data_IF_797360770689
#
_entry.id   IF_797360770689
#
_cell.length_a   1.000
_cell.length_b   1.000
_cell.length_c   1.000
_cell.angle_alpha   90.00
_cell.angle_beta   90.00
_cell.angle_gamma   90.00
#
_symmetry.space_group_name_H-M   'P 1'
#
loop_
_entity.id
_entity.type
_entity.pdbx_description
1 polymer ?
#
# COMPACT_ATOMS: atom_id res chain seq x y z
N UNK A 1 -52.34 21.42 24.76
CA UNK A 1 -51.62 22.09 24.38
C UNK A 1 -49.86 21.71 24.67
N UNK A 2 -50.16 22.26 26.39
CA UNK A 2 -47.96 22.61 27.12
C UNK A 2 -48.01 21.30 26.88
N UNK A 3 -48.69 19.93 26.94
CA UNK A 3 -47.86 18.52 27.26
C UNK A 3 -47.37 18.05 25.96
N UNK A 4 -48.15 18.41 24.57
CA UNK A 4 -47.54 18.50 23.27
C UNK A 4 -46.38 18.98 23.19
N UNK A 5 -46.32 20.66 23.67
CA UNK A 5 -44.80 21.59 23.63
C UNK A 5 -44.04 20.60 24.00
N UNK A 6 -44.17 20.17 25.23
CA UNK A 6 -42.74 19.56 26.16
C UNK A 6 -42.40 18.46 25.40
N UNK A 7 -43.39 17.27 24.90
CA UNK A 7 -43.24 16.02 24.01
C UNK A 7 -42.22 16.52 22.94
N UNK A 8 -42.76 17.15 21.95
CA UNK A 8 -41.69 17.93 20.60
C UNK A 8 -40.67 18.41 21.27
N UNK A 9 -40.21 19.45 21.84
CA UNK A 9 -38.89 19.37 22.58
C UNK A 9 -37.90 18.80 23.06
N UNK A 10 -38.45 17.11 24.09
CA UNK A 10 -37.82 16.24 24.58
C UNK A 10 -37.66 15.70 23.16
N UNK A 11 -38.56 14.94 22.37
CA UNK A 11 -38.07 14.70 20.58
C UNK A 11 -36.74 15.14 19.95
N UNK A 12 -37.20 16.69 19.74
CA UNK A 12 -35.75 17.27 19.28
C UNK A 12 -34.28 17.13 19.77
N UNK A 13 -34.51 17.48 21.15
CA UNK A 13 -33.11 17.51 22.11
C UNK A 13 -32.63 15.72 22.11
N UNK A 14 -33.06 14.82 22.13
CA UNK A 14 -32.89 13.75 22.23
C UNK A 14 -32.04 13.05 20.52
N UNK A 15 -33.27 13.76 19.61
CA UNK A 15 -32.77 13.46 18.13
C UNK A 15 -31.58 14.15 17.62
N UNK A 16 -31.32 15.44 18.07
CA UNK A 16 -30.20 16.30 18.26
C UNK A 16 -28.92 16.25 18.86
N UNK A 17 -29.06 15.49 20.29
CA UNK A 17 -27.97 14.63 20.54
C UNK A 17 -27.36 13.13 20.22
N UNK A 18 -28.67 12.76 19.67
CA UNK A 18 -27.77 11.55 18.88
C UNK A 18 -27.36 11.54 17.79
N UNK A 19 -27.91 12.56 16.66
CA UNK A 19 -27.47 12.64 15.70
C UNK A 19 -26.25 13.88 15.79
N UNK A 20 -25.89 14.35 16.82
CA UNK A 20 -24.03 15.29 17.26
C UNK A 20 -23.28 14.26 17.81
N UNK A 21 -23.90 13.11 18.69
CA UNK A 21 -22.98 11.89 19.10
C UNK A 21 -22.66 11.18 17.51
N UNK A 22 -23.71 11.11 16.89
CA UNK A 22 -23.20 9.84 15.93
C UNK A 22 -22.24 10.51 14.55
N UNK A 23 -22.49 12.31 14.17
CA UNK A 23 -21.51 12.86 14.04
C UNK A 23 -20.09 13.16 13.97
N UNK A 24 -20.18 13.07 15.57
CA UNK A 24 -19.00 13.56 16.04
C UNK A 24 -18.21 12.02 16.29
N UNK A 25 -18.51 10.90 16.26
CA UNK A 25 -17.70 9.83 16.86
C UNK A 25 -18.04 8.39 15.85
N UNK A 26 -18.81 9.00 15.04
CA UNK A 26 -19.09 7.46 13.38
C UNK A 26 -18.38 8.26 12.47
N UNK A 27 -18.99 9.61 12.09
CA UNK A 27 -19.00 10.08 10.92
C UNK A 27 -17.42 10.68 11.01
N UNK A 28 -17.12 11.55 11.97
CA UNK A 28 -15.57 12.42 12.17
C UNK A 28 -14.47 10.96 12.13
N UNK A 29 -14.97 10.25 12.99
CA UNK A 29 -13.66 8.90 13.07
C UNK A 29 -13.76 8.22 11.35
N UNK A 30 -14.42 8.35 10.57
CA UNK A 30 -14.51 7.70 9.37
C UNK A 30 -13.37 8.84 8.27
N UNK A 31 -12.85 10.14 8.88
CA UNK A 31 -11.81 10.13 8.74
C UNK A 31 -10.52 10.07 8.71
N UNK A 32 -10.19 8.91 9.32
CA UNK A 32 -9.29 7.99 8.93
C UNK A 32 -9.52 7.67 7.46
N UNK A 33 -10.18 7.92 6.63
CA UNK A 33 -10.12 7.39 5.61
C UNK A 33 -8.14 6.92 5.35
N UNK A 34 -8.25 5.94 5.10
CA UNK A 34 -7.37 5.33 4.64
C UNK A 34 -7.03 6.04 3.34
N UNK A 35 -5.85 7.57 3.59
CA UNK A 35 -5.36 7.86 2.02
C UNK A 35 -4.33 6.64 1.07
N UNK A 36 -4.97 6.08 0.51
CA UNK A 36 -4.76 5.56 -0.44
C UNK A 36 -3.51 6.28 -1.34
N UNK A 37 -2.44 5.61 -1.42
CA UNK A 37 -1.27 5.92 -2.39
C UNK A 37 -0.94 5.15 -3.80
N UNK A 38 -0.60 5.24 -4.98
CA UNK A 38 -0.47 4.85 -5.63
C UNK A 38 1.02 5.03 -6.09
N UNK A 39 1.36 3.61 -5.72
CA UNK A 39 2.93 3.09 -6.15
C UNK A 39 3.33 2.42 -7.10
N UNK A 40 4.84 2.65 -7.48
CA UNK A 40 4.95 1.26 -9.19
C UNK A 40 5.62 -0.01 -8.09
N UNK A 41 4.82 -1.18 -8.39
CA UNK A 41 5.45 -2.68 -8.37
C UNK A 41 6.01 -3.41 -9.59
N UNK A 42 7.34 -3.66 -9.56
CA UNK A 42 8.52 -4.13 -10.02
C UNK A 42 8.23 -5.81 -10.24
N UNK A 43 6.85 -6.17 -11.17
CA UNK A 43 6.25 -7.42 -11.48
C UNK A 43 6.89 -8.43 -12.07
N UNK A 44 7.76 -9.24 -11.64
CA UNK A 44 8.68 -10.13 -12.69
C UNK A 44 7.41 -11.20 -12.84
N UNK A 45 6.50 -11.69 -13.01
CA UNK A 45 5.55 -12.67 -12.91
C UNK A 45 4.04 -12.51 -12.45
N UNK A 46 3.61 -13.44 -13.58
CA UNK A 46 1.73 -13.25 -12.72
C UNK A 46 1.43 -14.56 -13.25
N UNK A 47 1.06 -15.56 -11.85
CA UNK A 47 0.96 -17.12 -12.29
C UNK A 47 -0.59 -17.39 -11.28
N UNK A 48 -1.12 -18.93 -12.03
CA UNK A 48 -2.30 -19.68 -11.16
C UNK A 48 -2.06 -20.27 -10.39
N UNK A 49 -0.47 -20.70 -10.38
CA UNK A 49 -0.04 -21.71 -9.15
C UNK A 49 0.70 -21.08 -8.18
N UNK A 50 0.69 -21.47 -6.71
CA UNK A 50 1.65 -20.54 -6.14
C UNK A 50 3.12 -21.27 -5.91
N UNK A 51 3.37 -22.64 -6.48
CA UNK A 51 4.79 -23.11 -6.32
C UNK A 51 5.79 -22.53 -7.81
N UNK A 52 4.76 -21.85 -8.84
CA UNK A 52 5.62 -21.25 -9.84
C UNK A 52 5.93 -20.21 -9.30
N UNK A 53 4.84 -19.42 -8.70
CA UNK A 53 5.12 -17.96 -8.39
C UNK A 53 6.35 -18.04 -7.29
N UNK A 54 6.44 -18.87 -6.35
CA UNK A 54 7.49 -19.35 -5.08
C UNK A 54 8.67 -19.11 -5.94
N UNK A 55 9.02 -20.06 -7.00
CA UNK A 55 10.08 -20.37 -7.65
C UNK A 55 10.89 -19.21 -8.16
N UNK A 56 9.74 -18.32 -9.05
CA UNK A 56 10.30 -16.93 -9.27
C UNK A 56 10.93 -16.31 -8.34
N UNK A 57 10.20 -16.09 -7.22
CA UNK A 57 10.32 -15.30 -6.06
C UNK A 57 11.41 -15.51 -5.56
N UNK A 58 11.77 -16.90 -5.17
CA UNK A 58 13.27 -17.21 -4.92
C UNK A 58 14.80 -16.98 -5.65
N UNK A 59 13.88 -17.59 -7.22
CA UNK A 59 15.22 -16.57 -8.03
C UNK A 59 15.31 -15.66 -8.04
N UNK A 60 14.44 -14.40 -7.97
CA UNK A 60 14.63 -13.10 -8.32
C UNK A 60 14.37 -11.92 -6.72
N UNK A 61 14.40 -13.10 -5.63
CA UNK A 61 14.62 -12.23 -4.47
C UNK A 61 13.01 -11.22 -4.20
N UNK A 62 12.21 -11.94 -4.90
CA UNK A 62 10.94 -11.17 -4.40
C UNK A 62 9.90 -11.59 -3.60
N UNK A 63 8.90 -11.05 -3.57
CA UNK A 63 7.66 -11.65 -2.76
C UNK A 63 6.27 -12.25 -3.81
N UNK A 64 6.17 -13.29 -3.24
CA UNK A 64 4.58 -13.61 -3.45
C UNK A 64 3.23 -12.94 -3.04
N UNK A 65 2.49 -12.33 -3.91
CA UNK A 65 1.36 -11.40 -3.45
C UNK A 65 0.18 -12.40 -3.84
N UNK A 66 -0.49 -12.70 -3.19
CA UNK A 66 -2.11 -13.07 -4.03
C UNK A 66 -3.17 -12.05 -4.45
N UNK A 67 -3.41 -11.61 -5.92
CA UNK A 67 -4.28 -10.68 -6.05
C UNK A 67 -4.96 -11.00 -7.08
N UNK A 68 -6.69 -10.78 -6.98
CA UNK A 68 -7.71 -11.01 -7.87
C UNK A 68 -7.14 -12.60 -9.33
N UNK A 69 -7.03 -13.44 -8.26
CA UNK A 69 -7.11 -14.70 -8.13
C UNK A 69 -5.74 -15.39 -8.85
N UNK A 70 -4.87 -14.52 -8.69
CA UNK A 70 -3.46 -14.78 -9.53
C UNK A 70 -2.17 -14.56 -8.41
N UNK A 71 -1.43 -15.52 -8.35
CA UNK A 71 0.09 -15.24 -7.77
C UNK A 71 0.94 -14.18 -8.08
N UNK A 72 1.01 -12.96 -7.31
CA UNK A 72 1.69 -12.00 -8.31
C UNK A 72 3.39 -12.16 -7.46
N UNK A 73 4.44 -11.44 -8.17
CA UNK A 73 5.63 -11.89 -8.15
C UNK A 73 6.21 -10.45 -8.15
N UNK A 74 6.57 -9.54 -6.84
CA UNK A 74 7.02 -8.48 -7.00
C UNK A 74 8.36 -8.35 -6.15
N UNK A 75 9.74 -7.82 -7.18
CA UNK A 75 10.91 -7.31 -7.09
C UNK A 75 11.34 -6.16 -5.88
N UNK A 76 10.37 -5.45 -6.34
CA UNK A 76 10.97 -3.87 -5.63
C UNK A 76 8.76 -3.45 -5.88
N UNK A 77 8.77 -2.31 -4.59
CA UNK A 77 7.89 -1.82 -4.61
C UNK A 77 8.34 -0.10 -4.70
N UNK A 78 8.09 0.93 -5.22
CA UNK A 78 8.87 2.05 -5.18
C UNK A 78 7.70 3.52 -5.69
N UNK A 79 7.84 4.79 -5.06
CA UNK A 79 7.15 5.69 -5.31
C UNK A 79 7.58 7.01 -5.89
N UNK A 80 9.10 6.61 -5.65
CA UNK A 80 10.13 8.03 -5.97
C UNK A 80 10.48 7.47 -7.35
N UNK A 81 10.05 8.82 -8.26
CA UNK A 81 10.69 8.47 -9.92
C UNK A 81 12.25 8.62 -10.01
N UNK A 82 12.94 9.28 -9.87
CA UNK A 82 14.34 8.64 -9.48
C UNK A 82 14.51 7.40 -9.08
N UNK A 83 13.90 6.97 -7.86
CA UNK A 83 14.49 5.60 -7.28
C UNK A 83 13.96 4.70 -8.26
N UNK A 84 13.26 4.64 -9.13
CA UNK A 84 11.95 3.93 -10.17
C UNK A 84 13.34 4.16 -11.27
N UNK A 85 13.76 5.36 -12.10
CA UNK A 85 14.38 5.03 -13.33
C UNK A 85 15.74 4.36 -12.98
N UNK A 86 15.93 4.39 -11.65
CA UNK A 86 17.72 4.04 -11.45
C UNK A 86 17.69 2.59 -11.10
N UNK A 87 16.21 1.95 -10.82
CA UNK A 87 16.04 0.40 -10.02
C UNK A 87 15.93 -0.24 -11.97
N UNK A 88 14.87 0.49 -12.50
CA UNK A 88 14.55 0.27 -14.04
C UNK A 88 15.78 0.18 -14.84
N UNK A 89 16.96 1.05 -15.09
CA UNK A 89 18.23 1.02 -16.03
C UNK A 89 18.96 -0.59 -15.36
N UNK A 90 19.02 -0.51 -13.95
CA UNK A 90 19.89 -1.88 -13.25
C UNK A 90 19.23 -3.11 -13.55
N UNK A 91 17.58 -2.92 -13.78
CA UNK A 91 16.89 -4.41 -14.00
C UNK A 91 17.56 -4.76 -15.55
N UNK A 92 16.97 -3.35 -16.45
CA UNK A 92 17.33 -3.56 -17.77
C UNK A 92 18.93 -4.17 -18.14
N UNK A 93 19.99 -3.49 -17.66
CA UNK A 93 21.31 -3.82 -17.61
C UNK A 93 21.63 -5.13 -17.39
N UNK A 94 20.74 -6.31 -16.52
CA UNK A 94 21.08 -7.52 -16.04
C UNK A 94 19.78 -8.35 -16.69
N UNK A 95 19.22 -8.18 -17.62
CA UNK A 95 18.32 -8.84 -18.39
C UNK A 95 16.99 -9.14 -17.74
N UNK A 96 16.51 -8.23 -16.66
CA UNK A 96 15.31 -8.77 -15.70
C UNK A 96 14.65 -8.12 -16.05
N UNK A 97 13.34 -8.95 -16.75
CA UNK A 97 12.14 -8.33 -17.10
C UNK A 97 10.89 -8.24 -16.05
N UNK A 98 10.48 -7.00 -16.58
CA UNK A 98 9.78 -6.73 -15.70
C UNK A 98 8.26 -5.65 -16.00
N UNK A 99 7.00 -5.34 -15.31
CA UNK A 99 6.36 -4.70 -16.31
C UNK A 99 6.27 -3.96 -14.33
N UNK A 100 5.71 -2.61 -14.69
CA UNK A 100 5.62 -1.82 -13.44
C UNK A 100 4.34 -1.42 -13.58
N UNK A 101 3.42 -2.36 -12.66
CA UNK A 101 2.54 -2.30 -12.11
C UNK A 101 2.08 -1.35 -10.80
N UNK A 102 1.15 -0.51 -11.33
CA UNK A 102 0.18 0.57 -10.13
C UNK A 102 -0.15 0.05 -9.16
N UNK A 103 0.06 -0.06 -7.71
CA UNK A 103 -0.67 -0.43 -6.66
C UNK A 103 -1.12 0.64 -5.54
N UNK A 104 -2.12 0.09 -4.80
CA UNK A 104 -2.88 1.00 -4.00
C UNK A 104 -2.00 0.92 -2.51
N UNK A 105 -1.34 1.69 -2.01
CA UNK A 105 -1.14 1.42 -0.34
C UNK A 105 -1.64 2.36 0.72
N UNK A 106 -1.12 2.17 1.68
CA UNK A 106 -1.60 3.21 2.81
C UNK A 106 -0.25 4.23 3.20
N UNK A 107 -0.54 5.88 3.39
CA UNK A 107 0.09 7.19 3.31
C UNK A 107 1.68 6.54 4.20
N UNK A 108 1.05 6.27 5.50
CA UNK A 108 2.19 5.75 6.34
C UNK A 108 3.38 4.70 5.38
N UNK A 109 2.74 3.36 4.79
CA UNK A 109 3.74 2.39 3.82
C UNK A 109 4.51 3.64 3.33
N UNK A 110 3.90 4.54 2.38
CA UNK A 110 5.34 5.43 1.79
C UNK A 110 6.00 6.64 2.21
N UNK A 111 5.46 6.71 3.66
CA UNK A 111 6.77 7.66 4.59
C UNK A 111 7.64 6.44 4.94
N UNK A 112 7.63 5.28 5.44
CA UNK A 112 8.26 3.80 5.89
C UNK A 112 9.56 3.53 4.81
N UNK A 113 9.06 3.74 3.30
CA UNK A 113 9.97 3.39 2.63
C UNK A 113 10.48 4.48 1.86
N UNK A 114 10.22 5.49 2.45
CA UNK A 114 11.03 7.10 1.69
C UNK A 114 13.01 6.60 2.14
N UNK A 115 12.94 6.41 2.96
CA UNK A 115 14.48 6.50 3.24
C UNK A 115 15.21 5.13 2.40
N UNK A 116 14.80 4.39 2.54
CA UNK A 116 14.52 2.78 1.45
C UNK A 116 15.00 3.75 0.30
N UNK A 117 14.14 4.75 -0.76
CA UNK A 117 13.88 5.13 -1.30
C UNK A 117 15.78 6.33 -1.93
N UNK A 118 15.82 7.25 -0.90
CA UNK A 118 17.15 7.81 -0.56
C UNK A 118 18.28 6.98 -0.84
N UNK A 119 18.64 5.93 -0.26
CA UNK A 119 19.58 4.86 -0.08
C UNK A 119 19.49 4.29 -1.51
N UNK A 120 18.47 3.90 -2.13
CA UNK A 120 18.62 3.52 -3.44
C UNK A 120 19.56 4.53 -4.35
N UNK A 121 18.54 5.62 -4.26
CA UNK A 121 19.63 6.65 -5.37
C UNK A 121 20.96 6.64 -5.16
N UNK A 122 21.54 6.86 -4.14
CA UNK A 122 22.67 7.17 -3.61
C UNK A 122 23.57 5.85 -3.63
N UNK A 123 23.49 4.54 -3.50
CA UNK A 123 23.84 3.12 -3.54
C UNK A 123 24.70 2.72 -4.63
N UNK A 124 25.30 1.88 -4.50
CA UNK A 124 25.57 0.88 -5.96
C UNK A 124 24.97 -0.14 -5.76
N UNK A 125 25.00 -1.02 -7.27
CA UNK A 125 23.57 -1.88 -7.60
C UNK A 125 23.95 -3.11 -6.67
N UNK A 126 25.47 -3.72 -5.83
CA UNK A 126 25.16 -4.86 -4.70
C UNK A 126 24.19 -4.80 -3.43
N UNK A 127 23.66 -3.23 -3.62
CA UNK A 127 23.16 -3.12 -2.47
C UNK A 127 21.46 -3.07 -2.72
N UNK A 128 21.18 -3.21 -3.59
CA UNK A 128 19.82 -3.04 -4.41
C UNK A 128 19.28 -4.37 -4.00
N UNK A 129 19.53 -5.47 -4.11
CA UNK A 129 18.56 -6.51 -3.76
C UNK A 129 18.63 -6.37 -1.61
N UNK A 130 19.00 -6.30 -0.79
CA UNK A 130 19.02 -5.64 0.49
C UNK A 130 18.02 -4.61 0.45
N UNK A 131 18.27 -3.73 -0.21
CA UNK A 131 17.41 -2.32 0.16
C UNK A 131 15.66 -2.95 -0.39
N UNK A 132 15.29 -3.58 -1.85
CA UNK A 132 14.41 -4.01 -2.10
C UNK A 132 13.38 -5.21 -1.12
N UNK A 133 14.39 -6.05 -0.69
CA UNK A 133 14.25 -7.13 0.67
C UNK A 133 12.98 -6.60 1.85
N UNK A 134 14.31 -5.29 1.94
CA UNK A 134 13.45 -4.50 3.67
C UNK A 134 11.93 -3.61 2.80
N UNK A 135 11.81 -3.17 1.69
CA UNK A 135 10.82 -2.46 1.48
C UNK A 135 9.42 -4.04 1.12
N UNK A 136 9.55 -4.56 0.39
CA UNK A 136 8.84 -6.00 0.76
C UNK A 136 8.77 -6.74 1.54
N UNK A 137 9.26 -6.76 2.64
CA UNK A 137 9.18 -6.85 4.22
C UNK A 137 8.05 -6.20 5.19
N UNK A 138 8.75 -4.75 4.78
CA UNK A 138 7.30 -3.64 5.17
C UNK A 138 6.43 -4.05 4.53
N UNK A 139 5.65 -4.20 3.22
CA UNK A 139 4.80 -4.31 2.44
C UNK A 139 4.38 -5.33 2.60
N UNK A 140 4.48 -6.87 2.77
CA UNK A 140 4.20 -8.24 3.20
C UNK A 140 3.24 -8.28 4.51
N UNK A 141 4.16 -6.99 5.47
CA UNK A 141 3.48 -6.99 7.09
C UNK A 141 2.24 -6.17 7.14
N UNK A 142 2.32 -5.65 5.81
CA UNK A 142 0.38 -4.44 5.79
C UNK A 142 -0.76 -5.53 4.89
N UNK A 143 -0.23 -6.91 3.70
CA UNK A 143 -0.89 -7.65 3.55
C UNK A 143 -1.78 -8.28 4.89
#
# INVERSE_FOLDING_TARGET
MKKMIIVVLVAIMLGGGIAYYLFNNVILKSEDIIKEKVVNAFQVGAFTNYDNALRVAQRDNGLVVFDEDIYRVYVAILNDDEAILKLSAYYESIGLEYYLKPIYVSEEFVNEIKDNEELLKVSSSDTYVTINSDVLSKFEEML
#
